data_IF_977273252017
#
_entry.id   IF_977273252017
#
_cell.length_a   1.000
_cell.length_b   1.000
_cell.length_c   1.000
_cell.angle_alpha   90.00
_cell.angle_beta   90.00
_cell.angle_gamma   90.00
#
_symmetry.space_group_name_H-M   'P 1'
#
loop_
_entity.id
_entity.type
_entity.pdbx_description
1 polymer ?
#
# COMPACT_ATOMS: atom_id res chain seq x y z
N UNK A 1 -1.03 16.06 -6.19
CA UNK A 1 -1.97 15.25 -5.36
C UNK A 1 -1.62 14.29 -5.58
N UNK A 2 -0.49 13.21 -4.83
CA UNK A 2 0.05 11.84 -4.89
C UNK A 2 -1.14 10.63 -4.95
N UNK A 3 -1.54 10.02 -6.35
CA UNK A 3 -2.81 9.03 -6.50
C UNK A 3 -2.56 7.71 -5.82
N UNK A 4 -3.06 7.64 -4.23
CA UNK A 4 -2.63 6.52 -3.29
C UNK A 4 -3.97 5.22 -3.39
N UNK A 5 -3.71 4.31 -4.12
CA UNK A 5 -4.48 2.96 -3.86
C UNK A 5 -4.43 2.33 -2.57
N UNK A 6 -5.37 1.62 -1.92
CA UNK A 6 -5.19 0.28 -0.65
C UNK A 6 -5.66 -0.59 -1.48
N UNK A 7 -5.33 -1.91 -1.32
CA UNK A 7 -5.48 -3.06 -1.83
C UNK A 7 -5.58 -4.26 -0.61
N UNK A 8 -7.19 -4.35 -0.29
CA UNK A 8 -7.59 -5.16 0.67
C UNK A 8 -8.06 -6.47 0.43
N UNK A 9 -7.93 -7.27 0.74
CA UNK A 9 -8.27 -8.98 0.22
C UNK A 9 -9.00 -10.53 1.24
N UNK A 10 -8.97 -9.71 2.36
CA UNK A 10 -9.92 -9.78 3.49
C UNK A 10 -10.70 -9.12 4.49
N UNK A 11 -11.72 -9.40 5.05
CA UNK A 11 -12.00 -8.53 5.82
C UNK A 11 -11.89 -7.49 6.54
N UNK A 12 -11.00 -7.98 7.73
CA UNK A 12 -9.92 -7.35 8.47
C UNK A 12 -9.49 -5.98 8.01
N UNK A 13 -8.69 -6.26 6.40
CA UNK A 13 -8.08 -5.62 5.91
C UNK A 13 -8.66 -4.49 5.29
N UNK A 14 -10.05 -4.91 5.06
CA UNK A 14 -11.55 -3.58 4.39
C UNK A 14 -11.37 -2.82 5.63
N UNK A 15 -11.94 -3.11 7.28
CA UNK A 15 -11.34 -2.39 8.27
C UNK A 15 -10.28 -1.64 8.26
N UNK A 16 -9.43 -1.95 8.32
CA UNK A 16 -7.75 -1.16 8.02
C UNK A 16 -7.60 -0.24 7.21
N UNK A 17 -8.16 -0.60 5.67
CA UNK A 17 -8.61 -0.04 5.06
C UNK A 17 -9.35 1.75 4.86
N UNK A 18 -10.66 1.46 5.49
CA UNK A 18 -11.39 2.19 6.08
C UNK A 18 -10.88 3.34 7.13
N UNK A 19 -10.19 2.86 7.90
CA UNK A 19 -9.40 3.53 8.84
C UNK A 19 -8.42 4.79 8.07
N UNK A 20 -7.59 4.23 7.92
CA UNK A 20 -6.96 4.80 6.68
C UNK A 20 -7.61 6.06 5.70
N UNK A 21 -8.60 5.18 5.25
CA UNK A 21 -9.50 6.69 4.80
C UNK A 21 -9.75 7.59 5.12
N UNK A 22 -10.73 7.11 6.54
CA UNK A 22 -11.37 8.31 7.44
C UNK A 22 -9.80 9.65 7.75
N UNK A 23 -8.60 9.07 7.74
CA UNK A 23 -7.77 10.12 8.02
C UNK A 23 -7.10 10.70 6.51
N UNK A 24 -7.09 9.73 5.35
CA UNK A 24 -7.00 10.09 4.27
C UNK A 24 -7.60 10.02 3.19
N UNK A 25 -8.91 10.99 2.96
CA UNK A 25 -9.58 11.06 1.79
C UNK A 25 -9.73 10.40 0.51
N UNK A 26 -8.72 11.10 0.17
CA UNK A 26 -8.38 11.02 -1.29
C UNK A 26 -7.95 9.56 -1.70
N UNK A 27 -7.82 8.46 -0.65
CA UNK A 27 -7.01 7.25 -1.03
C UNK A 27 -8.36 6.31 -1.54
N UNK A 28 -7.96 5.59 -2.85
CA UNK A 28 -8.78 4.70 -3.61
C UNK A 28 -8.73 3.16 -3.12
N UNK A 29 -10.22 2.66 -2.34
CA UNK A 29 -9.75 1.51 -2.33
C UNK A 29 -10.24 0.67 -3.32
N UNK A 30 -9.38 -0.33 -3.19
CA UNK A 30 -9.47 -1.64 -4.16
C UNK A 30 -9.85 -2.82 -3.32
N UNK A 31 -11.04 -3.50 -3.37
CA UNK A 31 -11.09 -4.82 -2.69
C UNK A 31 -12.21 -6.03 -3.89
N UNK A 32 -11.74 -7.34 -3.73
CA UNK A 32 -12.22 -8.13 -4.37
C UNK A 32 -14.18 -8.29 -3.96
N UNK A 33 -14.85 -8.39 -5.49
CA UNK A 33 -16.28 -7.61 -5.32
C UNK A 33 -17.01 -9.12 -4.13
N UNK A 34 -16.29 -10.12 -4.13
CA UNK A 34 -16.66 -11.19 -2.99
C UNK A 34 -16.93 -10.93 -1.95
N UNK A 35 -16.36 -9.41 -1.62
CA UNK A 35 -16.40 -9.16 0.07
C UNK A 35 -17.56 -7.52 -0.12
N UNK A 36 -18.29 -7.51 -1.09
CA UNK A 36 -18.65 -6.15 -1.46
C UNK A 36 -19.88 -6.82 -0.47
N UNK A 37 -20.21 -4.93 0.56
CA UNK A 37 -21.16 -4.48 1.27
C UNK A 37 -22.33 -3.69 0.77
N UNK A 38 -21.91 -3.33 -0.42
CA UNK A 38 -23.30 -2.68 -1.56
C UNK A 38 -22.83 -1.07 -1.01
N UNK A 39 -21.61 -0.72 -0.48
CA UNK A 39 -20.87 1.01 -0.10
C UNK A 39 -20.81 1.13 -1.47
N UNK A 40 -20.19 2.40 -1.78
CA UNK A 40 -19.54 3.39 -2.82
C UNK A 40 -18.46 3.42 -2.33
N UNK A 41 -17.77 3.59 -1.09
CA UNK A 41 -16.43 4.08 -0.85
C UNK A 41 -15.22 2.95 -1.39
N UNK A 42 -15.33 1.86 -1.58
CA UNK A 42 -14.57 0.99 -2.50
C UNK A 42 -14.67 0.26 -3.83
N UNK A 43 -13.89 0.79 -4.37
CA UNK A 43 -13.94 0.40 -5.85
C UNK A 43 -13.86 -1.50 -5.34
N UNK A 44 -15.14 -1.75 -6.27
CA UNK A 44 -15.41 -3.26 -5.93
C UNK A 44 -15.11 -4.22 -7.36
N UNK A 45 -14.03 -5.02 -7.40
CA UNK A 45 -13.22 -5.89 -8.65
C UNK A 45 -14.05 -6.90 -8.76
N UNK A 46 -13.68 -7.43 -9.68
CA UNK A 46 -13.76 -8.90 -10.32
C UNK A 46 -12.64 -9.52 -10.87
N UNK A 47 -12.03 -8.91 -11.33
CA UNK A 47 -10.58 -9.31 -12.01
C UNK A 47 -9.82 -10.16 -11.02
N UNK A 48 -8.93 -10.54 -11.22
CA UNK A 48 -7.41 -11.36 -10.36
C UNK A 48 -7.22 -10.07 -9.71
N UNK A 49 -6.47 -10.39 -8.60
CA UNK A 49 -5.66 -9.49 -7.58
C UNK A 49 -4.15 -9.18 -8.20
N UNK A 50 -3.53 -10.05 -8.71
CA UNK A 50 -2.39 -9.33 -9.28
C UNK A 50 -2.42 -9.03 -10.72
N UNK A 51 -3.40 -9.25 -11.65
CA UNK A 51 -4.32 -8.31 -12.60
C UNK A 51 -4.17 -6.56 -12.46
N UNK A 52 -4.98 -6.37 -11.16
CA UNK A 52 -5.32 -5.22 -10.58
C UNK A 52 -3.80 -4.61 -9.99
N UNK A 53 -3.09 -5.28 -8.95
CA UNK A 53 -2.12 -4.55 -8.64
C UNK A 53 -1.38 -4.42 -10.01
N UNK A 54 -0.82 -4.87 -10.95
CA UNK A 54 0.22 -4.33 -11.75
C UNK A 54 -0.49 -3.42 -12.23
N UNK A 55 -2.26 -3.19 -12.91
CA UNK A 55 -2.73 -2.13 -13.60
C UNK A 55 -2.16 -0.83 -12.27
N UNK A 56 -3.10 -1.20 -11.51
CA UNK A 56 -2.43 0.09 -10.25
C UNK A 56 -0.85 0.54 -10.24
N UNK A 57 0.20 -0.63 -10.01
CA UNK A 57 1.68 -0.14 -10.39
C UNK A 57 1.83 0.84 -11.05
N UNK A 58 0.90 0.84 -12.29
CA UNK A 58 1.51 1.40 -13.36
C UNK A 58 1.26 3.00 -13.86
N UNK A 59 -0.01 3.07 -12.70
CA UNK A 59 -1.34 4.42 -13.02
C UNK A 59 -1.65 5.42 -11.73
N UNK A 60 -0.58 4.91 -10.51
CA UNK A 60 -0.20 5.08 -9.21
C UNK A 60 0.71 5.57 -8.77
N UNK A 61 0.60 6.43 -8.01
CA UNK A 61 1.84 7.37 -7.24
C UNK A 61 2.26 6.32 -6.28
N UNK A 62 1.63 5.83 -4.97
CA UNK A 62 1.52 4.74 -4.33
C UNK A 62 0.96 3.62 -4.32
N UNK A 63 0.91 2.33 -3.39
CA UNK A 63 -0.05 1.60 -3.33
C UNK A 63 0.34 1.10 -1.55
N UNK A 64 -0.81 0.43 -0.86
CA UNK A 64 -0.72 0.12 0.16
C UNK A 64 -1.27 -1.12 0.18
N UNK A 65 -0.91 -2.57 0.18
CA UNK A 65 -1.04 -3.86 0.09
C UNK A 65 -1.43 -4.11 1.70
N UNK A 66 -2.93 -4.68 2.00
CA UNK A 66 -2.99 -5.00 3.39
C UNK A 66 -3.35 -6.18 3.19
N UNK A 67 -1.95 -7.10 2.92
CA UNK A 67 -2.16 -8.54 3.04
C UNK A 67 -0.79 -9.57 2.86
N UNK A 68 -0.55 -10.39 2.83
CA UNK A 68 0.73 -10.76 3.00
C UNK A 68 2.05 -10.12 2.28
N UNK A 69 3.45 -9.30 2.58
CA UNK A 69 4.26 -9.02 1.44
C UNK A 69 5.00 -10.16 0.99
N UNK A 70 5.20 -11.57 0.88
CA UNK A 70 5.54 -12.18 -0.45
C UNK A 70 3.97 -12.37 -1.19
N UNK A 71 3.46 -12.12 -1.19
CA UNK A 71 2.40 -12.37 -2.61
C UNK A 71 2.46 -10.56 -2.75
N UNK A 72 2.17 -9.96 -2.06
CA UNK A 72 2.41 -8.15 -2.93
C UNK A 72 3.94 -8.43 -3.85
N UNK A 73 4.95 -8.94 -3.05
CA UNK A 73 6.50 -8.87 -3.79
C UNK A 73 6.19 -9.92 -5.65
N UNK A 74 5.26 -11.08 -5.40
CA UNK A 74 5.44 -11.63 -6.54
C UNK A 74 4.20 -10.68 -7.33
N UNK A 75 3.71 -10.40 -7.48
CA UNK A 75 2.30 -9.73 -7.79
C UNK A 75 2.97 -8.27 -8.34
N UNK A 76 4.00 -7.57 -7.95
CA UNK A 76 4.92 -5.99 -8.31
C UNK A 76 6.01 -6.67 -9.40
N UNK A 77 6.43 -7.91 -8.80
CA UNK A 77 7.93 -8.24 -9.35
C UNK A 77 7.96 -8.21 -10.91
N UNK A 78 6.97 -8.11 -11.96
CA UNK A 78 6.91 -8.20 -13.17
C UNK A 78 6.77 -6.95 -13.71
N UNK A 79 6.85 -5.71 -12.68
CA UNK A 79 6.28 -5.01 -13.14
C UNK A 79 8.20 -3.80 -12.74
N UNK A 80 8.39 -4.28 -11.92
CA UNK A 80 9.61 -3.44 -11.53
C UNK A 80 10.77 -3.10 -12.83
N UNK A 81 10.68 -1.47 -12.71
CA UNK A 81 11.16 -0.48 -13.39
C UNK A 81 12.91 -0.44 -13.14
N UNK A 82 12.53 0.85 -12.39
CA UNK A 82 13.62 1.40 -11.56
C UNK A 82 12.77 2.34 -10.41
N UNK A 83 14.15 2.54 -9.24
CA UNK A 83 13.72 3.66 -7.73
C UNK A 83 13.47 4.69 -8.24
N UNK A 84 13.17 5.44 -9.59
CA UNK A 84 12.83 6.83 -9.66
C UNK A 84 11.35 6.52 -10.25
N UNK A 85 11.19 5.86 -10.86
CA UNK A 85 9.24 5.36 -11.61
C UNK A 85 8.76 4.78 -11.14
N UNK A 86 9.15 3.67 -10.09
CA UNK A 86 8.54 2.89 -9.64
C UNK A 86 7.59 3.44 -8.19
N UNK A 87 6.45 3.02 -8.41
CA UNK A 87 5.42 3.79 -7.30
C UNK A 87 5.84 3.25 -5.85
N UNK A 88 5.74 4.20 -5.21
CA UNK A 88 5.84 3.63 -3.30
C UNK A 88 5.19 2.49 -2.85
N UNK A 89 5.24 1.16 -2.27
CA UNK A 89 4.86 0.09 -1.68
C UNK A 89 5.08 -0.11 -1.00
N UNK A 90 4.11 0.69 0.02
CA UNK A 90 3.94 -0.15 1.27
C UNK A 90 3.38 -1.34 1.38
N UNK A 91 3.33 -2.17 2.66
CA UNK A 91 2.75 -3.91 3.47
C UNK A 91 2.62 -3.49 4.56
N UNK A 92 0.95 -3.79 5.37
CA UNK A 92 0.15 -3.69 6.18
C UNK A 92 -0.13 -5.25 6.77
N UNK A 93 0.36 -5.94 7.44
CA UNK A 93 -0.11 -7.36 7.95
C UNK A 93 -1.87 -7.25 8.16
N UNK A 94 -2.56 -8.49 8.42
CA UNK A 94 -4.05 -8.23 8.67
C UNK A 94 -4.43 -7.84 10.12
N UNK A 95 -3.63 -7.67 10.70
CA UNK A 95 -3.39 -7.01 12.19
C UNK A 95 -3.22 -5.45 12.68
N UNK A 96 -2.84 -4.90 11.60
CA UNK A 96 -2.27 -3.80 11.38
C UNK A 96 -0.76 -3.57 12.24
N UNK A 97 -0.29 -4.53 12.79
CA UNK A 97 0.87 -4.27 13.76
C UNK A 97 2.31 -3.87 13.11
N UNK A 98 2.29 -4.45 11.55
CA UNK A 98 3.56 -3.65 10.82
C UNK A 98 2.97 -2.79 9.56
N UNK A 99 3.39 -1.46 9.62
CA UNK A 99 3.67 -1.14 8.47
C UNK A 99 5.13 -1.18 7.93
N UNK A 100 5.10 -1.84 6.91
CA UNK A 100 6.28 -1.80 5.57
C UNK A 100 7.03 -1.30 4.56
N UNK A 101 7.57 -0.58 4.48
CA UNK A 101 7.76 -0.08 3.30
C UNK A 101 8.80 -0.67 2.84
N UNK A 102 8.23 -1.30 1.84
CA UNK A 102 8.41 -2.21 0.47
C UNK A 102 9.63 -1.85 -0.61
N UNK A 103 9.12 -1.07 -1.43
CA UNK A 103 9.65 -0.20 -2.31
C UNK A 103 9.96 1.02 -2.54
N UNK A 104 10.90 1.85 -3.33
CA UNK A 104 10.65 3.42 -3.83
C UNK A 104 10.64 3.97 -2.19
N UNK A 105 11.10 3.19 -1.08
CA UNK A 105 11.71 3.99 -0.41
C UNK A 105 12.36 5.45 0.25
N UNK A 106 12.87 5.81 -0.24
CA UNK A 106 13.63 7.29 0.08
C UNK A 106 13.01 8.38 -0.75
N UNK A 107 13.46 8.00 -2.04
CA UNK A 107 12.98 9.48 -3.36
C UNK A 107 10.90 9.11 -3.78
N UNK A 108 10.93 7.57 -3.62
CA UNK A 108 9.88 7.56 -3.95
C UNK A 108 8.91 7.68 -2.54
N UNK A 109 8.68 8.18 -1.61
CA UNK A 109 8.64 7.97 -0.50
C UNK A 109 7.87 7.28 0.21
N UNK A 110 7.77 5.91 0.03
CA UNK A 110 7.43 4.57 0.79
C UNK A 110 7.69 4.55 1.61
N UNK A 111 9.09 5.46 2.47
CA UNK A 111 9.19 5.50 3.88
C UNK A 111 8.75 6.62 4.96
N UNK A 112 8.23 7.87 3.99
CA UNK A 112 7.26 8.47 4.71
C UNK A 112 5.93 8.34 4.71
N UNK A 113 5.64 7.33 4.10
CA UNK A 113 4.07 6.82 3.71
C UNK A 113 3.63 6.01 4.57
N UNK A 114 4.96 4.84 5.18
CA UNK A 114 4.79 3.85 5.86
C UNK A 114 5.03 4.61 7.47
N UNK A 115 5.57 5.63 7.85
CA UNK A 115 5.56 6.30 9.23
C UNK A 115 4.23 7.19 9.31
N UNK A 116 3.48 7.54 8.16
CA UNK A 116 2.13 8.66 8.26
C UNK A 116 1.00 7.09 8.52
N UNK A 117 1.36 5.97 7.65
CA UNK A 117 0.06 5.10 7.88
C UNK A 117 0.36 4.30 9.23
N UNK A 118 1.44 4.37 9.51
CA UNK A 118 1.84 3.30 10.77
C UNK A 118 1.30 4.47 12.44
N UNK A 119 1.65 5.96 12.40
CA UNK A 119 1.20 6.56 13.14
C UNK A 119 -0.29 6.62 12.98
N UNK A 120 -1.25 6.36 12.17
CA UNK A 120 -2.74 6.17 11.97
C UNK A 120 -3.39 5.38 12.43
N UNK A 121 -2.66 4.41 12.14
CA UNK A 121 -2.86 3.28 12.62
C UNK A 121 -2.68 2.59 14.53
N UNK A 122 -1.88 3.17 14.91
CA UNK A 122 -0.89 3.12 16.05
C UNK A 122 -0.13 1.59 15.85
N UNK A 123 0.52 1.29 14.95
CA UNK A 123 1.59 0.61 14.46
C UNK A 123 2.47 0.69 14.56
N UNK A 124 3.45 -0.44 14.07
CA UNK A 124 4.59 -0.10 14.05
C UNK A 124 5.69 0.31 12.63
N UNK A 125 6.07 1.12 12.05
CA UNK A 125 6.74 1.25 10.86
C UNK A 125 8.16 0.58 11.16
N UNK A 126 8.05 -0.72 9.77
CA UNK A 126 9.43 -1.34 9.17
C UNK A 126 10.00 -0.47 8.32
N UNK A 127 11.63 0.04 8.48
CA UNK A 127 11.83 0.51 7.63
C UNK A 127 13.82 0.73 7.66
N UNK A 128 14.45 -0.14 6.56
CA UNK A 128 15.41 -0.96 6.16
C UNK A 128 16.43 -0.13 5.65
N UNK A 129 15.74 0.88 4.93
CA UNK A 129 16.61 2.22 4.08
C UNK A 129 17.79 2.37 4.50
N UNK A 130 19.22 2.47 4.45
CA UNK A 130 20.15 2.83 4.95
C UNK A 130 20.08 4.24 4.70
N UNK A 131 20.00 4.93 4.22
CA UNK A 131 19.68 6.65 4.28
C UNK A 131 18.71 7.43 5.07
N UNK A 132 17.96 6.64 5.53
CA UNK A 132 16.82 6.91 6.47
C UNK A 132 16.95 6.52 7.81
N UNK A 133 18.13 5.24 7.86
CA UNK A 133 18.34 4.96 9.30
C UNK A 133 19.53 5.53 9.33
N UNK A 134 20.17 5.76 8.75
CA UNK A 134 21.68 6.51 8.99
C UNK A 134 21.31 8.31 8.99
N UNK A 135 20.19 8.74 8.16
CA UNK A 135 20.02 10.17 8.28
C UNK A 135 20.88 10.86 7.69
N UNK A 136 21.56 9.95 6.01
CA UNK A 136 22.34 10.39 5.13
C UNK A 136 21.59 11.07 4.30
N UNK A 137 21.62 11.96 3.62
CA UNK A 137 20.81 12.77 2.41
C UNK A 137 21.86 12.25 1.56
N UNK A 138 21.14 11.59 0.26
CA UNK A 138 21.50 11.17 -1.07
C UNK A 138 21.43 12.12 -1.91
#
# INVERSE_FOLDING_TARGET
MTKTAIVAITKHGIEIARRIKQKMPEVEICVPAKHSDGGTDINWFSEQSTQLVGNLFKTYDALICIFSLGAVIRMIAPHLADKKSDPAVIVIDDRANHVISTLSGHLGGANALARLVASLLGAKPVITTAADVNETIA
#
